data_IF_958610324988
#
_entry.id   IF_958610324988
#
_cell.length_a   1.000
_cell.length_b   1.000
_cell.length_c   1.000
_cell.angle_alpha   90.00
_cell.angle_beta   90.00
_cell.angle_gamma   90.00
#
_symmetry.space_group_name_H-M   'P 1'
#
loop_
_entity.id
_entity.type
_entity.pdbx_description
1 polymer ?
#
# COMPACT_ATOMS: atom_id res chain seq x y z
N UNK A 1 6.11 6.84 -31.61
CA UNK A 1 6.12 6.62 -30.24
C UNK A 1 5.08 5.06 -30.77
N UNK A 2 4.89 4.32 -30.85
CA UNK A 2 4.28 2.91 -31.39
C UNK A 2 2.89 2.57 -29.74
N UNK A 3 1.07 2.98 -30.32
CA UNK A 3 0.48 2.58 -29.34
C UNK A 3 0.43 1.05 -29.53
N UNK A 4 1.21 -0.23 -29.67
CA UNK A 4 1.34 -1.34 -29.80
C UNK A 4 1.38 -1.64 -27.87
N UNK A 5 0.70 -2.24 -27.80
CA UNK A 5 0.67 -3.03 -26.31
C UNK A 5 0.08 -2.36 -25.03
N UNK A 6 -1.21 -1.68 -25.39
CA UNK A 6 -1.99 -1.37 -24.25
C UNK A 6 -2.91 -2.62 -24.29
N UNK A 7 -2.71 -3.49 -23.41
CA UNK A 7 -3.66 -4.43 -23.24
C UNK A 7 -4.84 -3.51 -22.58
N UNK A 8 -6.37 -4.14 -23.04
CA UNK A 8 -7.06 -3.75 -23.10
C UNK A 8 -7.62 -3.97 -21.49
N UNK A 9 -7.51 -3.16 -20.67
CA UNK A 9 -8.19 -3.11 -19.30
C UNK A 9 -9.03 -4.15 -19.11
N UNK A 10 -10.09 -4.32 -19.61
CA UNK A 10 -11.32 -4.82 -20.04
C UNK A 10 -10.96 -6.02 -20.22
N UNK A 11 -9.89 -7.15 -20.33
CA UNK A 11 -10.20 -8.71 -20.25
C UNK A 11 -9.77 -8.96 -18.92
N UNK A 12 -9.69 -8.43 -17.70
CA UNK A 12 -9.45 -9.16 -16.41
C UNK A 12 -10.39 -8.45 -15.27
N UNK A 13 -11.17 -7.72 -16.00
CA UNK A 13 -11.98 -6.89 -14.69
C UNK A 13 -13.03 -8.09 -14.06
N UNK A 14 -13.27 -8.15 -12.85
CA UNK A 14 -14.14 -9.14 -12.45
C UNK A 14 -15.87 -8.29 -12.81
N UNK A 15 -16.94 -9.02 -13.46
CA UNK A 15 -17.73 -8.74 -13.79
C UNK A 15 -18.17 -7.50 -12.95
N UNK A 16 -18.37 -8.23 -11.72
CA UNK A 16 -19.36 -7.14 -10.97
C UNK A 16 -18.71 -5.72 -10.61
N UNK A 17 -17.48 -5.85 -10.97
CA UNK A 17 -16.88 -4.68 -10.37
C UNK A 17 -16.45 -3.90 -12.18
N UNK A 18 -17.25 -4.46 -13.17
CA UNK A 18 -16.89 -3.48 -14.32
C UNK A 18 -18.50 -3.39 -14.66
N UNK A 19 -19.01 -3.55 -13.74
CA UNK A 19 -20.34 -3.14 -13.52
C UNK A 19 -20.88 -1.81 -12.89
N UNK A 20 -19.92 -1.85 -11.71
CA UNK A 20 -19.70 -0.43 -10.78
C UNK A 20 -19.30 0.46 -12.15
N UNK A 21 -17.96 0.38 -12.73
CA UNK A 21 -17.26 0.95 -13.52
C UNK A 21 -18.41 1.64 -14.34
N UNK A 22 -19.25 0.93 -14.82
CA UNK A 22 -19.48 1.75 -16.34
C UNK A 22 -21.22 2.29 -15.51
N UNK A 23 -21.35 2.04 -14.51
CA UNK A 23 -22.35 2.97 -13.65
C UNK A 23 -21.89 4.31 -13.13
N UNK A 24 -20.75 3.90 -12.78
CA UNK A 24 -19.95 5.03 -12.17
C UNK A 24 -19.29 6.17 -12.92
N UNK A 25 -19.03 5.74 -14.30
CA UNK A 25 -18.95 6.40 -15.67
C UNK A 25 -19.97 7.23 -16.45
N UNK A 26 -21.31 6.58 -16.22
CA UNK A 26 -22.55 7.29 -16.54
C UNK A 26 -22.57 8.19 -15.21
N UNK A 27 -22.81 8.07 -14.49
CA UNK A 27 -23.41 9.17 -13.41
C UNK A 27 -22.23 10.22 -13.37
N UNK A 28 -20.99 10.39 -13.93
CA UNK A 28 -20.03 11.22 -14.03
C UNK A 28 -19.91 11.58 -15.38
N UNK A 29 -20.54 11.37 -16.35
CA UNK A 29 -20.62 11.66 -17.80
C UNK A 29 -18.74 11.73 -18.22
N UNK A 30 -18.35 10.54 -17.77
CA UNK A 30 -16.60 10.16 -18.17
C UNK A 30 -16.63 8.88 -19.08
N UNK A 31 -15.52 8.46 -19.69
CA UNK A 31 -15.69 6.98 -20.16
C UNK A 31 -15.15 6.55 -18.91
N UNK A 32 -15.45 4.93 -19.01
CA UNK A 32 -14.65 3.96 -18.05
C UNK A 32 -13.42 3.65 -17.86
N UNK A 33 -12.54 3.96 -19.64
CA UNK A 33 -10.94 4.39 -19.56
C UNK A 33 -10.20 5.11 -18.44
N UNK A 34 -11.09 6.37 -18.62
CA UNK A 34 -10.75 7.51 -17.34
C UNK A 34 -10.86 7.10 -15.92
N UNK A 35 -11.66 6.43 -15.93
CA UNK A 35 -12.05 6.11 -14.36
C UNK A 35 -11.16 5.18 -13.77
N UNK A 36 -10.53 3.89 -14.95
CA UNK A 36 -10.01 2.91 -14.73
C UNK A 36 -8.17 3.72 -14.28
N UNK A 37 -7.63 4.60 -15.38
CA UNK A 37 -6.64 5.44 -14.96
C UNK A 37 -6.62 6.22 -13.80
N UNK A 38 -7.43 6.53 -13.48
CA UNK A 38 -7.55 7.54 -11.98
C UNK A 38 -7.55 6.58 -10.92
N UNK A 39 -8.23 5.33 -10.86
CA UNK A 39 -8.04 4.52 -10.33
C UNK A 39 -6.54 3.68 -10.16
N UNK A 40 -5.76 3.66 -10.83
CA UNK A 40 -4.43 2.96 -10.90
C UNK A 40 -3.81 3.97 -9.87
N UNK A 41 -3.62 5.20 -10.54
CA UNK A 41 -3.31 6.82 -9.55
C UNK A 41 -3.63 6.48 -8.28
N UNK A 42 -4.72 6.21 -7.82
CA UNK A 42 -4.98 6.64 -6.65
C UNK A 42 -4.85 4.82 -5.45
N UNK A 43 -4.42 3.83 -6.79
CA UNK A 43 -4.01 2.64 -5.63
C UNK A 43 -2.44 2.89 -5.95
N UNK A 44 -1.52 3.15 -6.56
CA UNK A 44 -0.14 3.63 -6.81
C UNK A 44 0.14 4.71 -5.66
N UNK A 45 -0.60 5.39 -5.39
CA UNK A 45 -0.79 6.55 -4.14
C UNK A 45 -0.98 5.86 -2.89
N UNK A 46 -1.62 5.05 -2.62
CA UNK A 46 -2.10 4.22 -1.41
C UNK A 46 -0.97 3.21 -1.09
N UNK A 47 -0.68 2.73 -2.07
CA UNK A 47 0.68 1.76 -2.04
C UNK A 47 1.84 2.32 -1.56
N UNK A 48 2.58 3.30 -1.87
CA UNK A 48 3.26 4.21 -1.51
C UNK A 48 3.00 4.68 0.01
N UNK A 49 2.13 4.92 0.02
CA UNK A 49 1.86 5.75 1.55
C UNK A 49 1.59 4.57 2.49
N UNK A 50 1.17 3.76 2.19
CA UNK A 50 1.40 2.23 2.81
C UNK A 50 2.81 1.60 3.04
N UNK A 51 3.50 1.77 2.20
CA UNK A 51 4.87 0.99 2.35
C UNK A 51 5.69 2.52 3.64
N UNK A 52 5.69 3.20 3.23
CA UNK A 52 6.11 4.51 4.28
C UNK A 52 5.46 4.37 5.53
N UNK A 53 4.03 3.85 5.81
CA UNK A 53 3.83 3.54 7.07
C UNK A 53 4.29 2.71 7.75
N UNK A 54 4.41 1.30 6.74
CA UNK A 54 5.06 -0.41 7.70
C UNK A 54 6.30 0.11 7.93
N UNK A 55 6.92 0.80 7.00
CA UNK A 55 8.61 0.82 7.23
C UNK A 55 9.02 1.65 8.38
N UNK A 56 8.08 2.78 8.43
CA UNK A 56 8.02 3.72 9.73
C UNK A 56 7.49 2.84 11.17
N UNK A 57 6.95 2.03 11.34
CA UNK A 57 6.62 1.15 12.16
C UNK A 57 7.46 -0.23 12.69
N UNK A 58 8.38 -0.68 11.14
CA UNK A 58 9.29 -1.41 11.49
C UNK A 58 10.15 -0.83 12.23
N UNK A 59 10.72 0.53 11.89
CA UNK A 59 11.98 1.12 12.22
C UNK A 59 11.48 1.34 14.00
N UNK A 60 10.41 2.42 14.45
CA UNK A 60 9.79 2.05 15.93
C UNK A 60 9.84 0.95 16.63
N UNK A 61 9.48 -0.15 15.67
CA UNK A 61 9.77 -1.42 16.53
C UNK A 61 11.19 -2.07 16.91
N UNK A 62 12.36 -1.26 15.60
CA UNK A 62 13.58 -2.28 16.20
C UNK A 62 14.19 -1.49 16.94
N UNK A 63 13.42 -0.01 17.24
CA UNK A 63 14.24 0.99 18.44
C UNK A 63 13.74 0.59 19.66
N UNK A 64 12.70 0.03 19.99
CA UNK A 64 12.16 -0.53 21.21
C UNK A 64 12.49 -1.57 21.49
N UNK A 65 12.70 -2.84 20.55
CA UNK A 65 13.42 -4.01 20.90
C UNK A 65 14.73 -3.52 21.24
N UNK A 66 15.37 -2.52 20.16
CA UNK A 66 17.01 -2.39 20.55
C UNK A 66 16.94 -1.92 22.66
N UNK A 67 16.27 -1.20 22.23
CA UNK A 67 16.42 -0.47 24.06
C UNK A 67 15.74 -1.68 25.11
N UNK A 68 14.76 -2.48 24.90
CA UNK A 68 14.40 -3.46 25.74
C UNK A 68 15.52 -4.59 25.98
N UNK A 69 16.38 -4.47 24.57
CA UNK A 69 17.95 -5.29 24.87
C UNK A 69 18.51 -4.78 25.52
N UNK A 70 19.48 -3.93 25.63
CA UNK A 70 19.74 -2.84 26.76
C UNK A 70 19.12 -2.66 28.01
N UNK A 71 18.49 -2.61 28.45
CA UNK A 71 17.39 -2.49 29.69
C UNK A 71 17.65 -4.07 30.60
N UNK A 72 17.60 -5.02 29.50
CA UNK A 72 17.40 -6.20 30.18
C UNK A 72 19.11 -6.94 30.34
N UNK A 73 19.99 -6.49 29.17
CA UNK A 73 21.31 -6.62 29.81
C UNK A 73 21.57 -6.09 31.06
N UNK A 74 21.47 -4.56 31.15
CA UNK A 74 21.68 -3.91 32.15
C UNK A 74 20.89 -4.62 33.46
N UNK A 75 19.48 -5.18 33.56
CA UNK A 75 19.52 -5.63 34.74
C UNK A 75 19.70 -7.19 35.24
N UNK A 76 20.79 -7.88 33.92
CA UNK A 76 20.91 -8.93 34.43
C UNK A 76 22.87 -8.56 34.59
N UNK A 77 23.23 -7.56 34.43
CA UNK A 77 24.84 -7.02 34.93
C UNK A 77 24.61 -6.53 36.49
N UNK A 78 23.29 -5.99 36.91
CA UNK A 78 22.98 -6.01 38.21
C UNK A 78 23.13 -6.85 39.23
N UNK A 79 22.27 -7.78 38.87
CA UNK A 79 21.91 -9.25 39.42
C UNK A 79 22.96 -10.05 39.70
N UNK A 80 23.95 -10.46 38.91
CA UNK A 80 25.38 -10.57 38.72
C UNK A 80 26.37 -10.30 39.64
N UNK A 81 26.24 -9.30 40.32
CA UNK A 81 26.99 -8.53 41.35
C UNK A 81 26.65 -8.62 42.67
N UNK A 82 25.53 -8.80 42.85
CA UNK A 82 24.79 -9.96 44.55
C UNK A 82 25.34 -11.31 44.55
#
# INVERSE_FOLDING_TARGET
MSAENRVPINASIPSNLSKRLSRLAEDRNVTTDQLAEKAVELLLDYMEDNELIIDHIKSENADIISRNKEILMQGRSMLKKE
#
